data_IF_234352887446
#
_entry.id   IF_234352887446
#
_cell.length_a   1.000
_cell.length_b   1.000
_cell.length_c   1.000
_cell.angle_alpha   90.00
_cell.angle_beta   90.00
_cell.angle_gamma   90.00
#
_symmetry.space_group_name_H-M   'P 1'
#
loop_
_entity.id
_entity.type
_entity.pdbx_description
1 polymer ?
#
# COMPACT_ATOMS: atom_id res chain seq x y z
N UNK A 1 37.45 -26.23 -16.28
CA UNK A 1 36.49 -24.87 -15.68
C UNK A 1 36.56 -24.00 -16.62
N UNK A 2 35.85 -23.95 -17.11
CA UNK A 2 35.41 -23.39 -18.39
C UNK A 2 34.21 -22.21 -16.89
N UNK A 3 34.44 -21.51 -17.02
CA UNK A 3 33.30 -19.97 -16.50
C UNK A 3 32.57 -19.67 -17.12
N UNK A 4 31.60 -19.49 -17.60
CA UNK A 4 30.64 -19.45 -18.79
C UNK A 4 30.04 -17.55 -18.41
N UNK A 5 31.52 -17.47 -19.52
CA UNK A 5 30.53 -15.62 -19.36
C UNK A 5 29.40 -15.73 -19.86
N UNK A 6 28.75 -15.35 -19.15
CA UNK A 6 27.40 -14.36 -19.29
C UNK A 6 27.17 -13.54 -20.54
N UNK A 7 27.11 -13.80 -21.42
CA UNK A 7 26.52 -12.66 -22.65
C UNK A 7 25.52 -11.84 -21.53
N UNK A 8 26.37 -10.72 -21.66
CA UNK A 8 25.84 -9.16 -21.62
C UNK A 8 24.56 -9.14 -22.54
N UNK A 9 23.21 -9.50 -22.34
CA UNK A 9 21.99 -9.56 -23.85
C UNK A 9 21.93 -8.15 -23.73
N UNK A 10 22.08 -7.64 -25.19
CA UNK A 10 22.33 -6.57 -25.80
C UNK A 10 20.51 -6.05 -26.24
N UNK A 11 19.77 -6.21 -25.12
CA UNK A 11 18.30 -6.04 -25.42
C UNK A 11 17.77 -5.07 -24.73
N UNK A 12 17.26 -4.52 -26.13
CA UNK A 12 17.01 -2.58 -26.18
C UNK A 12 15.77 -3.09 -25.07
N UNK A 13 15.71 -1.35 -24.44
CA UNK A 13 15.06 -1.15 -23.29
C UNK A 13 13.76 -1.32 -23.74
N UNK A 14 12.07 -1.47 -22.58
CA UNK A 14 11.23 -1.64 -22.40
C UNK A 14 10.54 0.01 -23.69
N UNK A 15 10.01 -0.33 -24.74
CA UNK A 15 9.41 0.93 -25.69
C UNK A 15 8.41 1.23 -24.40
N UNK A 16 8.61 3.35 -24.83
CA UNK A 16 7.78 3.63 -24.05
C UNK A 16 6.48 3.63 -24.10
N UNK A 17 6.09 2.94 -25.65
CA UNK A 17 4.06 2.80 -25.62
C UNK A 17 3.83 1.77 -25.37
N UNK A 18 4.61 0.68 -25.05
CA UNK A 18 4.61 -0.48 -24.59
C UNK A 18 4.24 -0.18 -22.69
N UNK A 19 5.18 0.35 -22.59
CA UNK A 19 5.51 0.50 -20.95
C UNK A 19 4.40 1.29 -20.45
N UNK A 20 3.84 2.38 -21.13
CA UNK A 20 2.88 3.18 -20.87
C UNK A 20 1.61 2.52 -20.62
N UNK A 21 1.38 1.80 -21.94
CA UNK A 21 0.35 0.57 -22.25
C UNK A 21 -0.06 -0.15 -20.69
N UNK A 22 1.20 -1.16 -20.20
CA UNK A 22 1.39 -1.68 -19.43
C UNK A 22 1.10 -0.99 -18.16
N UNK A 23 1.56 -0.22 -18.01
CA UNK A 23 1.82 1.18 -16.59
C UNK A 23 0.10 1.02 -16.42
N UNK A 24 -0.79 1.79 -17.55
CA UNK A 24 -1.94 2.46 -17.30
C UNK A 24 -3.18 0.90 -16.64
N UNK A 25 -2.44 -0.33 -17.44
CA UNK A 25 -3.27 -1.28 -16.97
C UNK A 25 -2.99 -1.68 -15.86
N UNK A 26 -1.73 -1.97 -15.73
CA UNK A 26 -1.46 -2.16 -14.03
C UNK A 26 -1.83 -1.63 -12.71
N UNK A 27 -2.98 -0.11 -13.55
CA UNK A 27 -3.37 0.82 -12.20
C UNK A 27 -4.51 -0.46 -11.70
N UNK A 28 -5.37 -1.32 -12.70
CA UNK A 28 -6.57 -1.78 -12.65
C UNK A 28 -5.91 -3.16 -12.12
N UNK A 29 -4.72 -3.68 -11.47
CA UNK A 29 -4.59 -5.29 -11.03
C UNK A 29 -5.24 -5.73 -10.32
N UNK A 30 -6.03 -5.08 -9.24
CA UNK A 30 -6.94 -5.95 -8.35
C UNK A 30 -8.49 -5.50 -8.73
N UNK A 31 -8.69 -5.17 -10.00
CA UNK A 31 -10.23 -4.62 -10.53
C UNK A 31 -11.00 -6.12 -10.56
N UNK A 32 -10.19 -7.12 -10.71
CA UNK A 32 -10.67 -8.28 -10.56
C UNK A 32 -9.93 -9.99 -9.82
N UNK A 33 -10.26 -9.30 -8.74
CA UNK A 33 -9.44 -9.60 -7.64
C UNK A 33 -11.06 -11.09 -7.37
N UNK A 34 -10.28 -12.32 -6.97
CA UNK A 34 -11.65 -13.40 -6.81
C UNK A 34 -10.36 -14.62 -5.79
N UNK A 35 -11.38 -15.25 -4.86
CA UNK A 35 -10.24 -15.78 -4.16
C UNK A 35 -9.85 -17.22 -4.46
N UNK A 36 -10.37 -17.55 -5.84
CA UNK A 36 -9.53 -18.62 -6.55
C UNK A 36 -8.31 -18.28 -7.04
N UNK A 37 -7.91 -16.92 -7.74
CA UNK A 37 -6.74 -17.13 -8.24
C UNK A 37 -5.99 -15.31 -8.05
N UNK A 38 -6.73 -15.21 -7.01
CA UNK A 38 -6.41 -13.64 -6.39
C UNK A 38 -6.38 -12.37 -7.88
N UNK A 39 -5.22 -11.76 -7.81
CA UNK A 39 -5.05 -10.90 -9.16
C UNK A 39 -4.46 -11.01 -10.34
N UNK A 40 -4.71 -12.56 -10.68
CA UNK A 40 -4.56 -13.62 -12.15
C UNK A 40 -5.19 -13.09 -13.11
N UNK A 41 -6.17 -12.23 -13.12
CA UNK A 41 -7.20 -11.42 -14.12
C UNK A 41 -6.69 -10.05 -14.52
N UNK A 42 -5.92 -9.22 -13.60
CA UNK A 42 -5.54 -8.23 -14.06
C UNK A 42 -4.29 -8.19 -14.08
N UNK A 43 -3.56 -9.11 -13.69
CA UNK A 43 -2.12 -9.80 -14.46
C UNK A 43 -1.59 -10.20 -15.61
N UNK A 44 -2.52 -10.71 -16.05
CA UNK A 44 -3.01 -10.90 -17.77
C UNK A 44 -3.37 -9.56 -18.18
N UNK A 45 -4.40 -8.81 -17.96
CA UNK A 45 -4.65 -7.72 -18.41
C UNK A 45 -3.67 -6.69 -18.49
N UNK A 46 -3.02 -6.98 -17.49
CA UNK A 46 -1.64 -5.93 -17.86
C UNK A 46 -0.67 -6.34 -18.41
N UNK A 47 -0.53 -7.75 -18.71
CA UNK A 47 0.50 -8.02 -19.34
C UNK A 47 0.12 -8.47 -21.19
N UNK A 48 -1.22 -7.95 -21.11
CA UNK A 48 -1.78 -8.61 -22.45
C UNK A 48 -1.07 -7.77 -23.83
N UNK A 49 -0.49 -6.38 -23.55
CA UNK A 49 -0.05 -6.02 -24.59
C UNK A 49 1.46 -6.47 -24.96
N UNK A 50 2.15 -6.67 -23.90
CA UNK A 50 3.74 -7.50 -24.04
C UNK A 50 3.23 -9.02 -24.85
N UNK A 51 2.40 -9.56 -24.03
CA UNK A 51 1.77 -11.06 -24.64
C UNK A 51 1.37 -11.20 -26.57
N UNK A 52 0.44 -10.11 -27.01
CA UNK A 52 0.00 -9.73 -28.30
C UNK A 52 1.67 -9.60 -29.25
N UNK A 53 2.84 -8.78 -28.37
CA UNK A 53 4.17 -8.07 -29.27
C UNK A 53 4.63 -9.84 -29.79
N UNK A 54 4.66 -10.67 -28.13
CA UNK A 54 6.08 -11.61 -28.20
C UNK A 54 5.07 -12.69 -28.75
N UNK A 55 3.80 -12.73 -29.06
CA UNK A 55 2.99 -14.15 -29.81
C UNK A 55 1.54 -13.32 -30.84
N UNK A 56 2.21 -13.24 -32.08
CA UNK A 56 1.57 -12.62 -32.95
C UNK A 56 0.29 -13.68 -33.53
N UNK A 57 0.81 -15.24 -32.91
CA UNK A 57 -0.36 -16.30 -33.13
C UNK A 57 -1.47 -16.11 -32.57
N UNK A 58 -2.70 -16.25 -32.95
CA UNK A 58 -3.89 -16.28 -31.60
C UNK A 58 -3.44 -18.04 -31.10
N UNK A 59 -3.35 -18.75 -31.63
CA UNK A 59 -3.12 -19.90 -30.78
C UNK A 59 -2.28 -19.71 -29.64
N UNK A 60 -0.79 -19.45 -30.13
CA UNK A 60 0.39 -19.07 -28.87
C UNK A 60 -0.04 -18.17 -27.86
N UNK A 61 -0.87 -16.96 -28.59
CA UNK A 61 -0.96 -15.78 -27.32
C UNK A 61 -2.46 -16.50 -26.74
N UNK A 62 -3.45 -17.36 -27.03
CA UNK A 62 -4.03 -17.48 -26.05
C UNK A 62 -4.01 -19.01 -24.87
N UNK A 63 -2.95 -19.70 -25.25
CA UNK A 63 -1.82 -20.20 -24.73
C UNK A 63 -1.25 -19.69 -23.29
N UNK A 64 -0.51 -18.35 -24.06
CA UNK A 64 0.49 -17.67 -23.72
C UNK A 64 -0.62 -16.55 -22.51
N UNK A 65 -1.64 -16.65 -22.68
CA UNK A 65 -2.78 -15.78 -21.45
C UNK A 65 -3.20 -16.75 -20.88
N UNK A 66 -3.48 -18.29 -21.25
CA UNK A 66 -3.98 -18.97 -20.33
C UNK A 66 -2.87 -19.89 -19.20
N UNK A 67 -1.59 -19.56 -19.76
CA UNK A 67 -0.43 -19.79 -18.35
C UNK A 67 -0.71 -19.09 -17.16
N UNK A 68 -0.95 -17.43 -17.68
CA UNK A 68 -1.07 -16.31 -16.88
C UNK A 68 -2.09 -16.46 -15.98
N UNK A 69 -3.20 -16.99 -16.59
CA UNK A 69 -4.56 -17.02 -15.73
C UNK A 69 -4.39 -17.53 -14.57
N UNK A 70 -3.12 -18.60 -14.14
CA UNK A 70 -2.85 -19.11 -12.95
C UNK A 70 -2.59 -17.80 -12.04
N UNK A 71 -2.74 -18.85 -10.62
CA UNK A 71 -3.19 -17.98 -9.26
C UNK A 71 -1.85 -17.33 -9.32
N UNK A 72 -1.63 -15.51 -9.09
CA UNK A 72 -0.55 -14.38 -9.07
C UNK A 72 -1.39 -13.74 -8.19
N UNK A 73 -0.67 -13.28 -6.94
CA UNK A 73 -1.13 -12.59 -5.79
C UNK A 73 0.61 -12.34 -5.57
N UNK A 74 0.36 -10.50 -5.29
CA UNK A 74 2.10 -10.01 -4.74
C UNK A 74 1.36 -8.38 -4.43
N UNK A 75 2.11 -8.00 -3.78
CA UNK A 75 1.74 -6.20 -3.54
C UNK A 75 1.61 -5.57 -4.92
N UNK A 76 0.13 -4.87 -5.53
CA UNK A 76 -0.32 -3.90 -6.47
C UNK A 76 1.27 -2.91 -6.81
N UNK A 77 1.85 -2.51 -6.10
CA UNK A 77 2.84 -1.50 -6.16
C UNK A 77 4.19 -2.16 -6.96
N UNK A 78 4.39 -3.38 -6.29
CA UNK A 78 5.49 -3.97 -6.59
C UNK A 78 5.16 -5.01 -8.13
N UNK A 79 3.74 -5.32 -8.46
CA UNK A 79 3.70 -5.90 -9.31
C UNK A 79 4.41 -5.26 -10.96
N UNK A 80 4.93 -4.12 -11.03
CA UNK A 80 5.46 -3.53 -12.10
C UNK A 80 6.51 -4.06 -12.61
N UNK A 81 7.58 -5.02 -11.26
CA UNK A 81 8.93 -5.79 -11.38
C UNK A 81 8.27 -6.79 -11.94
N UNK A 82 7.25 -7.44 -11.78
CA UNK A 82 7.00 -8.91 -12.39
C UNK A 82 6.41 -8.39 -13.72
N UNK A 83 5.89 -7.92 -13.74
CA UNK A 83 4.80 -7.81 -15.24
C UNK A 83 6.30 -7.43 -16.20
N UNK A 84 7.36 -6.49 -15.97
CA UNK A 84 8.17 -6.26 -16.97
C UNK A 84 9.55 -7.67 -17.09
N UNK A 85 9.22 -8.32 -15.89
CA UNK A 85 10.52 -9.45 -16.03
C UNK A 85 9.75 -10.74 -16.74
N UNK A 86 8.80 -10.41 -17.02
CA UNK A 86 7.76 -11.88 -17.40
C UNK A 86 7.48 -10.94 -18.78
N UNK A 87 7.26 -9.79 -19.11
CA UNK A 87 7.24 -9.48 -20.89
C UNK A 87 8.56 -9.63 -21.51
N UNK A 88 9.46 -9.43 -20.74
CA UNK A 88 11.06 -9.70 -21.41
C UNK A 88 11.22 -11.34 -21.77
N UNK A 89 10.76 -12.31 -20.64
CA UNK A 89 10.84 -13.66 -20.59
C UNK A 89 9.81 -14.21 -21.68
N UNK A 90 8.37 -13.56 -21.78
CA UNK A 90 7.67 -14.09 -22.91
C UNK A 90 8.12 -13.88 -24.39
N UNK A 91 9.18 -12.46 -24.71
CA UNK A 91 9.74 -12.46 -25.81
C UNK A 91 10.77 -13.09 -26.02
N UNK A 92 11.99 -13.10 -24.86
CA UNK A 92 12.73 -14.63 -25.39
C UNK A 92 12.26 -15.61 -25.96
N UNK A 93 11.20 -16.15 -25.03
CA UNK A 93 10.61 -17.46 -25.27
C UNK A 93 9.96 -17.55 -26.50
N UNK A 94 9.72 -16.65 -27.07
CA UNK A 94 8.92 -16.38 -28.46
C UNK A 94 9.90 -16.44 -29.58
N UNK A 95 11.15 -15.63 -29.44
CA UNK A 95 12.30 -15.82 -29.98
C UNK A 95 12.98 -16.95 -30.20
N UNK A 96 13.23 -17.59 -29.08
CA UNK A 96 13.82 -19.27 -28.99
C UNK A 96 12.78 -20.30 -29.38
N UNK A 97 11.40 -19.96 -30.12
CA UNK A 97 10.59 -21.02 -30.65
C UNK A 97 9.38 -21.99 -29.55
N UNK A 98 9.44 -21.06 -28.24
CA UNK A 98 8.54 -21.46 -27.42
C UNK A 98 8.68 -22.84 -26.84
N UNK A 99 8.52 -23.32 -26.09
CA UNK A 99 7.99 -24.84 -25.60
C UNK A 99 7.56 -25.04 -23.93
N UNK A 100 7.62 -26.35 -23.54
CA UNK A 100 7.36 -26.46 -21.91
C UNK A 100 8.07 -26.05 -21.41
N UNK A 101 9.97 -25.92 -21.36
CA UNK A 101 10.88 -25.73 -20.53
C UNK A 101 10.74 -24.31 -20.41
N UNK A 102 10.35 -23.61 -20.88
CA UNK A 102 10.69 -21.96 -21.14
C UNK A 102 9.49 -21.62 -20.35
N UNK A 103 7.76 -22.12 -20.33
CA UNK A 103 7.01 -21.51 -19.89
C UNK A 103 7.06 -22.14 -18.85
N UNK A 104 7.55 -23.45 -18.44
CA UNK A 104 7.69 -23.57 -16.57
C UNK A 104 8.48 -23.22 -15.70
N UNK A 105 9.84 -22.41 -16.49
CA UNK A 105 10.36 -21.43 -16.13
C UNK A 105 10.04 -19.87 -15.96
N UNK A 106 9.39 -19.84 -16.83
CA UNK A 106 8.44 -18.25 -16.71
C UNK A 106 7.99 -18.01 -15.34
N UNK A 107 7.07 -19.31 -15.46
CA UNK A 107 5.88 -19.19 -13.96
C UNK A 107 6.71 -19.87 -12.69
N UNK A 108 7.32 -20.52 -12.59
CA UNK A 108 8.75 -20.76 -11.61
C UNK A 108 8.83 -19.16 -10.71
N UNK A 109 9.37 -18.46 -11.76
CA UNK A 109 10.01 -16.91 -12.08
C UNK A 109 9.42 -15.87 -11.40
N UNK A 110 7.59 -16.06 -11.76
CA UNK A 110 6.88 -15.49 -11.53
C UNK A 110 6.28 -15.42 -10.36
N UNK A 111 6.03 -16.75 -9.75
CA UNK A 111 5.49 -17.42 -8.44
C UNK A 111 6.78 -16.88 -7.55
N UNK A 112 7.94 -17.07 -7.87
CA UNK A 112 8.96 -16.42 -6.79
C UNK A 112 9.35 -15.22 -6.50
N UNK A 113 8.87 -13.95 -7.80
CA UNK A 113 8.79 -12.71 -7.47
C UNK A 113 7.52 -11.78 -6.82
N UNK A 114 6.72 -12.94 -7.19
CA UNK A 114 5.47 -12.94 -6.72
C UNK A 114 5.38 -12.43 -4.77
N UNK A 115 5.53 -13.88 -4.94
CA UNK A 115 6.18 -13.96 -3.08
C UNK A 115 7.49 -12.82 -2.30
N UNK A 116 8.38 -13.32 -3.00
CA UNK A 116 9.30 -12.04 -2.25
C UNK A 116 8.54 -10.68 -2.30
N UNK A 117 8.37 -10.17 -3.41
CA UNK A 117 8.11 -8.46 -3.67
C UNK A 117 6.54 -8.32 -2.69
N UNK A 118 5.96 -9.38 -2.72
CA UNK A 118 5.17 -9.30 -1.52
C UNK A 118 5.43 -8.89 -0.39
N UNK A 119 5.95 -9.93 0.32
CA UNK A 119 6.66 -9.71 1.64
C UNK A 119 7.43 -8.05 1.71
N UNK A 120 7.97 -7.70 0.86
CA UNK A 120 9.17 -6.24 0.81
C UNK A 120 7.99 -5.18 0.87
N UNK A 121 6.83 -5.35 -0.23
CA UNK A 121 5.93 -4.67 -0.55
C UNK A 121 4.99 -4.51 0.49
N UNK A 122 4.48 -5.30 0.89
CA UNK A 122 3.41 -4.69 2.72
C UNK A 122 4.06 -4.38 3.74
N UNK A 123 5.49 -4.51 4.11
CA UNK A 123 6.16 -4.16 5.10
C UNK A 123 6.21 -2.84 4.62
N UNK A 124 6.22 -2.19 3.34
CA UNK A 124 6.41 -1.02 2.89
C UNK A 124 5.05 -0.03 3.06
N UNK A 125 4.05 -0.36 2.26
CA UNK A 125 3.26 0.41 1.74
C UNK A 125 1.74 -0.18 2.74
N UNK A 126 1.73 -1.29 3.10
CA UNK A 126 0.92 -1.58 3.88
C UNK A 126 1.16 -0.99 5.65
N UNK A 127 2.41 -1.77 6.29
CA UNK A 127 2.86 -1.61 6.98
C UNK A 127 3.34 -0.07 7.62
N UNK A 128 4.22 0.84 7.00
CA UNK A 128 4.99 1.73 7.06
C UNK A 128 4.24 2.99 6.41
N UNK A 129 4.14 3.34 4.97
CA UNK A 129 3.36 4.57 4.05
C UNK A 129 1.58 4.69 4.54
N UNK A 130 1.42 3.85 4.62
CA UNK A 130 -0.03 4.23 4.99
C UNK A 130 -0.38 4.47 6.27
N UNK A 131 0.41 3.84 7.51
CA UNK A 131 -0.03 4.54 8.55
C UNK A 131 0.61 6.33 8.40
N UNK A 132 1.98 6.00 7.82
CA UNK A 132 2.18 7.59 7.88
C UNK A 132 1.94 8.55 7.24
N UNK A 133 0.78 8.10 6.19
CA UNK A 133 -0.03 9.22 5.07
C UNK A 133 -1.02 9.88 6.51
N UNK A 134 -1.60 8.83 7.12
CA UNK A 134 -2.15 9.44 8.49
C UNK A 134 -1.86 10.54 9.27
N UNK A 135 -0.33 10.15 9.68
CA UNK A 135 0.32 11.27 10.35
C UNK A 135 0.36 12.18 9.56
N UNK A 136 1.14 12.07 8.34
CA UNK A 136 1.13 13.51 7.48
C UNK A 136 -0.17 14.29 7.53
N UNK A 137 -1.34 13.74 7.30
CA UNK A 137 -2.67 14.20 7.31
C UNK A 137 -2.28 15.39 8.39
N UNK A 138 -2.61 14.45 10.00
CA UNK A 138 -2.45 15.42 11.16
C UNK A 138 -2.10 16.64 11.07
N UNK A 139 -0.16 16.16 10.50
CA UNK A 139 0.38 17.39 11.07
C UNK A 139 0.32 18.69 10.16
N UNK A 140 -0.56 18.30 8.61
CA UNK A 140 -0.59 19.28 7.57
C UNK A 140 -2.34 20.03 8.32
N UNK A 141 -2.58 19.29 9.28
CA UNK A 141 -3.77 20.35 10.03
C UNK A 141 -3.96 20.66 11.31
N UNK A 142 -2.34 20.75 12.06
CA UNK A 142 -1.77 21.44 12.85
C UNK A 142 -1.13 22.09 12.18
N UNK A 143 -0.33 22.21 10.93
CA UNK A 143 0.54 23.87 10.78
C UNK A 143 -0.48 24.07 9.85
N UNK A 144 -1.71 23.79 9.41
CA UNK A 144 -3.07 24.90 9.47
C UNK A 144 -3.94 25.51 10.19
N UNK A 145 -3.02 24.68 11.49
CA UNK A 145 -3.94 25.87 13.02
C UNK A 145 -5.41 25.10 13.02
N UNK A 146 -5.51 24.15 12.19
CA UNK A 146 -6.78 23.32 12.45
C UNK A 146 -6.49 22.32 13.46
N UNK A 147 -7.37 23.02 15.02
CA UNK A 147 -6.58 22.15 16.35
C UNK A 147 -8.11 21.27 16.53
N UNK A 148 -9.22 21.35 16.06
CA UNK A 148 -10.79 21.60 16.19
C UNK A 148 -10.60 19.16 16.85
N UNK A 149 -9.59 18.43 16.05
CA UNK A 149 -9.82 17.76 16.33
C UNK A 149 -9.12 16.61 18.17
N UNK A 150 -7.99 17.74 18.21
CA UNK A 150 -7.31 17.52 19.46
C UNK A 150 -8.31 18.42 20.83
N UNK A 151 -8.31 19.50 20.27
CA UNK A 151 -9.30 20.50 21.49
C UNK A 151 -10.74 20.59 21.30
N UNK A 152 -11.87 19.77 21.82
CA UNK A 152 -13.31 19.59 21.39
C UNK A 152 -13.47 21.30 21.32
N UNK A 153 -13.86 21.92 20.13
CA UNK A 153 -15.03 23.15 19.82
C UNK A 153 -15.14 23.15 18.57
N UNK A 154 -15.67 24.68 18.19
CA UNK A 154 -16.34 24.42 17.07
C UNK A 154 -15.55 24.29 16.22
N UNK A 155 -16.13 23.56 15.53
CA UNK A 155 -15.02 23.06 14.03
C UNK A 155 -15.88 24.02 12.43
N UNK A 156 -17.10 24.77 13.20
CA UNK A 156 -18.08 24.77 11.68
C UNK A 156 -17.10 26.18 10.98
N UNK A 157 -16.44 26.82 11.61
CA UNK A 157 -15.88 28.15 11.29
C UNK A 157 -14.28 27.49 10.44
N UNK A 158 -14.13 26.50 10.06
CA UNK A 158 -13.10 26.23 9.60
C UNK A 158 -12.87 26.22 7.73
N UNK A 159 -12.08 27.08 6.81
CA UNK A 159 -12.86 27.01 5.41
C UNK A 159 -12.16 25.53 4.75
N UNK A 160 -13.13 25.55 4.00
CA UNK A 160 -13.32 24.12 3.26
C UNK A 160 -11.61 23.55 2.58
N UNK A 161 -10.83 24.45 2.17
CA UNK A 161 -9.79 24.17 1.76
C UNK A 161 -8.67 23.81 2.54
N UNK A 162 -8.82 23.77 4.10
CA UNK A 162 -7.86 23.35 5.29
C UNK A 162 -8.27 21.91 5.48
N UNK A 163 -9.69 21.74 6.16
CA UNK A 163 -10.35 20.67 5.75
C UNK A 163 -9.93 19.59 4.98
N UNK A 164 -9.84 19.89 3.38
CA UNK A 164 -9.16 19.04 2.36
C UNK A 164 -7.60 18.53 2.33
N UNK A 165 -6.97 20.02 2.70
CA UNK A 165 -5.31 20.01 2.60
C UNK A 165 -4.51 18.50 3.25
N UNK A 166 -5.19 18.35 4.80
CA UNK A 166 -4.41 16.92 4.96
C UNK A 166 -4.67 15.98 3.98
N UNK A 167 -6.62 15.11 3.86
CA UNK A 167 -6.18 14.02 2.76
C UNK A 167 -5.74 14.28 1.69
N UNK A 168 -5.59 15.24 1.24
CA UNK A 168 -5.20 16.01 -0.21
C UNK A 168 -3.48 15.16 -0.36
N UNK A 169 -2.97 16.56 0.66
CA UNK A 169 -1.15 16.35 0.83
C UNK A 169 -1.22 14.61 1.07
N UNK A 170 -1.53 13.68 1.82
CA UNK A 170 -0.94 12.60 2.21
C UNK A 170 -1.65 11.74 1.14
N UNK A 171 -2.89 11.66 0.27
CA UNK A 171 -3.15 10.99 -0.93
C UNK A 171 -2.04 11.39 -2.07
N UNK A 172 -2.01 12.53 -2.13
CA UNK A 172 -0.58 12.91 -3.36
C UNK A 172 0.57 12.02 -2.93
N UNK A 173 0.79 12.39 -2.05
CA UNK A 173 2.39 11.76 -1.28
C UNK A 173 2.41 9.73 -1.63
N UNK A 174 1.00 9.49 -1.23
CA UNK A 174 0.78 7.85 -1.09
C UNK A 174 0.86 7.58 -2.33
N UNK A 175 0.45 8.44 -3.47
CA UNK A 175 0.15 8.30 -5.16
C UNK A 175 1.69 8.14 -5.57
N UNK A 176 2.28 9.17 -5.30
CA UNK A 176 3.33 9.45 -5.75
C UNK A 176 4.39 8.50 -5.92
N UNK A 177 4.80 7.91 -4.17
CA UNK A 177 5.27 6.60 -3.79
C UNK A 177 4.89 5.71 -4.99
N UNK A 178 3.39 5.15 -5.06
CA UNK A 178 2.47 4.17 -5.70
C UNK A 178 3.24 4.07 -7.09
N UNK A 179 2.88 4.72 -7.44
CA UNK A 179 2.98 5.47 -9.09
C UNK A 179 4.57 4.97 -9.21
N UNK A 180 5.23 5.93 -8.67
CA UNK A 180 6.89 5.68 -8.94
C UNK A 180 7.23 4.15 -9.04
N UNK A 181 6.59 3.77 -7.93
CA UNK A 181 7.77 2.51 -7.87
C UNK A 181 6.84 1.01 -9.27
N UNK A 182 5.65 1.40 -9.19
CA UNK A 182 4.56 1.06 -10.34
C UNK A 182 5.74 1.01 -11.92
N UNK A 183 5.92 2.58 -12.11
CA UNK A 183 6.73 2.65 -13.29
C UNK A 183 7.89 2.19 -13.24
N UNK A 184 9.40 2.88 -12.10
CA UNK A 184 9.94 2.39 -12.11
C UNK A 184 10.23 0.93 -12.18
N UNK A 185 9.14 0.24 -11.48
CA UNK A 185 9.48 -1.42 -11.94
C UNK A 185 9.09 -2.40 -12.35
N UNK A 186 8.23 -1.64 -13.85
CA UNK A 186 7.84 -1.95 -15.13
C UNK A 186 9.93 -1.95 -16.06
N UNK A 187 10.33 -0.96 -15.64
CA UNK A 187 11.33 -1.08 -16.81
C UNK A 187 12.80 -1.77 -15.91
N UNK A 188 12.95 -1.83 -14.50
CA UNK A 188 13.74 -2.56 -13.65
C UNK A 188 13.14 -3.80 -14.12
N UNK A 189 12.31 -4.24 -13.96
CA UNK A 189 11.98 -6.31 -14.43
C UNK A 189 12.00 -6.17 -15.55
N UNK A 190 11.80 -5.34 -16.52
CA UNK A 190 12.07 -5.97 -18.27
C UNK A 190 13.82 -6.09 -18.55
N UNK A 191 14.79 -4.97 -17.52
CA UNK A 191 16.26 -5.00 -17.72
C UNK A 191 17.04 -6.65 -17.10
N UNK A 192 16.33 -7.00 -15.99
CA UNK A 192 16.61 -8.27 -15.51
C UNK A 192 16.47 -9.27 -16.15
N UNK A 193 15.90 -9.56 -17.23
CA UNK A 193 16.22 -10.46 -18.32
C UNK A 193 15.89 -11.77 -17.74
N UNK A 194 14.81 -11.95 -16.72
CA UNK A 194 13.91 -13.51 -16.54
C UNK A 194 15.22 -13.78 -15.35
N UNK A 195 16.07 -12.91 -14.55
CA UNK A 195 16.23 -13.45 -12.99
C UNK A 195 15.59 -13.64 -12.47
N UNK A 196 15.57 -14.89 -11.35
CA UNK A 196 14.15 -14.60 -10.17
C UNK A 196 14.97 -14.16 -8.84
N UNK A 197 15.82 -13.04 -8.94
CA UNK A 197 15.64 -12.29 -7.82
C UNK A 197 15.86 -10.86 -8.44
N UNK A 198 14.82 -10.81 -9.62
CA UNK A 198 14.69 -9.27 -10.24
C UNK A 198 14.04 -8.66 -9.10
N UNK A 199 14.54 -6.63 -9.27
CA UNK A 199 13.81 -6.30 -8.45
C UNK A 199 14.55 -6.23 -7.09
N UNK A 200 14.71 -7.01 -5.89
CA UNK A 200 15.49 -7.35 -4.90
C UNK A 200 16.45 -6.51 -4.27
N UNK A 201 17.68 -6.42 -5.49
CA UNK A 201 18.74 -5.61 -5.26
C UNK A 201 18.53 -4.44 -6.34
N UNK A 202 17.14 -4.14 -6.70
CA UNK A 202 16.92 -2.90 -7.34
C UNK A 202 17.12 -1.53 -5.82
N UNK A 203 17.20 -1.64 -5.42
CA UNK A 203 16.68 -1.00 -4.25
C UNK A 203 17.37 -1.06 -2.60
N UNK A 204 17.70 -0.71 -1.73
CA UNK A 204 17.87 -0.72 -0.67
C UNK A 204 16.86 -0.92 0.43
N UNK A 205 16.13 -1.91 0.04
CA UNK A 205 14.47 -2.01 0.66
C UNK A 205 14.55 -1.94 2.13
N UNK A 206 15.73 -3.05 2.84
CA UNK A 206 16.07 -3.03 4.21
C UNK A 206 16.14 -1.18 4.42
N UNK A 207 16.82 -0.31 3.79
CA UNK A 207 17.31 1.27 4.44
C UNK A 207 16.09 1.86 4.54
N UNK A 208 15.19 1.86 3.16
CA UNK A 208 13.81 2.30 2.64
C UNK A 208 12.60 1.61 4.54
N UNK A 209 13.07 0.48 4.47
CA UNK A 209 12.06 0.27 5.72
C UNK A 209 12.55 1.05 6.76
N UNK A 210 13.91 1.00 7.12
CA UNK A 210 14.07 1.81 8.31
C UNK A 210 13.77 2.82 8.02
N UNK A 211 13.76 3.93 7.11
CA UNK A 211 13.93 5.41 7.20
C UNK A 211 12.45 6.15 6.97
N UNK A 212 11.68 4.84 6.29
CA UNK A 212 10.00 4.88 6.96
C UNK A 212 9.71 5.05 8.13
N UNK A 213 10.30 3.87 9.33
CA UNK A 213 9.88 3.76 10.15
C UNK A 213 10.48 4.27 11.29
N UNK A 214 11.32 5.53 10.68
CA UNK A 214 12.20 6.86 11.46
C UNK A 214 11.44 7.87 11.39
N UNK A 215 11.03 8.09 9.97
CA UNK A 215 9.96 8.87 9.51
C UNK A 215 8.68 9.19 10.12
N UNK A 216 7.97 7.92 10.60
CA UNK A 216 6.90 8.16 11.12
C UNK A 216 6.82 8.16 12.71
N UNK A 217 8.19 7.65 13.32
CA UNK A 217 8.22 8.02 14.46
C UNK A 217 8.57 9.67 14.71
N UNK A 218 9.12 10.08 14.20
CA UNK A 218 9.78 11.50 14.24
C UNK A 218 8.50 12.52 14.28
N UNK A 219 7.03 11.89 13.00
CA UNK A 219 5.89 12.65 12.50
C UNK A 219 5.20 12.46 13.55
N UNK A 220 4.89 11.18 14.07
CA UNK A 220 4.17 10.90 15.28
C UNK A 220 4.68 11.81 16.96
N UNK A 221 6.00 12.09 17.24
CA UNK A 221 6.68 12.62 18.31
C UNK A 221 6.24 14.16 18.05
N UNK A 222 6.35 14.39 16.59
CA UNK A 222 6.02 15.91 16.74
C UNK A 222 4.28 16.71 16.98
N UNK A 223 3.87 15.71 16.23
CA UNK A 223 2.34 15.50 16.47
C UNK A 223 1.91 15.68 17.80
N UNK A 224 2.06 14.66 18.78
CA UNK A 224 2.51 14.25 19.67
C UNK A 224 2.96 15.80 20.57
N UNK A 225 4.09 16.14 20.68
CA UNK A 225 4.59 17.74 21.36
C UNK A 225 3.69 18.46 20.93
N UNK A 226 3.35 19.37 19.75
CA UNK A 226 2.54 20.27 19.19
C UNK A 226 1.26 20.44 20.20
N UNK A 227 1.32 18.84 19.81
CA UNK A 227 -0.27 18.84 20.52
C UNK A 227 -0.53 19.09 22.39
N UNK A 228 0.60 18.37 22.83
CA UNK A 228 1.30 18.93 24.15
C UNK A 228 1.29 20.12 24.92
N UNK A 229 1.91 21.02 23.62
CA UNK A 229 2.20 22.42 23.67
C UNK A 229 0.32 23.39 23.64
N UNK A 230 0.08 22.38 22.77
CA UNK A 230 -1.33 23.46 22.88
C UNK A 230 -2.33 22.79 23.94
N UNK A 231 -2.21 21.65 24.82
CA UNK A 231 -2.84 21.39 25.93
C UNK A 231 -2.32 22.59 27.34
N UNK A 232 -1.23 22.15 27.02
CA UNK A 232 -0.07 23.18 28.03
C UNK A 232 -0.53 24.63 28.22
N UNK A 233 -1.07 25.06 27.46
CA UNK A 233 -1.61 26.41 26.84
C UNK A 233 -2.67 26.75 28.16
N UNK A 234 -2.94 28.18 29.17
CA UNK A 234 -3.63 28.41 30.08
C UNK A 234 -4.63 28.67 30.21
N UNK A 235 -4.85 29.21 28.38
CA UNK A 235 -6.41 29.26 27.90
C UNK A 235 -7.16 27.70 27.31
N UNK A 236 -6.18 26.76 27.62
CA UNK A 236 -7.03 25.41 27.24
C UNK A 236 -7.76 25.32 28.03
N UNK A 237 -9.28 24.29 27.31
CA UNK A 237 -10.35 23.81 28.23
C UNK A 237 -10.07 22.95 29.13
N UNK A 238 -10.17 22.96 30.21
CA UNK A 238 -9.85 22.33 31.51
C UNK A 238 -11.56 21.47 32.05
N UNK A 239 -12.75 21.57 31.34
CA UNK A 239 -13.76 21.04 31.83
C UNK A 239 -13.42 19.80 32.09
N UNK A 240 -14.34 19.23 33.10
CA UNK A 240 -14.17 17.24 32.64
C UNK A 240 -14.79 16.53 31.61
N UNK A 241 -15.53 17.33 30.77
CA UNK A 241 -15.76 16.80 29.51
C UNK A 241 -14.17 16.16 28.50
N UNK A 242 -13.71 17.99 28.61
CA UNK A 242 -12.54 17.78 27.83
C UNK A 242 -11.61 16.70 28.28
N UNK A 243 -11.31 16.61 29.68
CA UNK A 243 -10.49 14.93 30.35
C UNK A 243 -10.96 13.92 29.54
N UNK A 244 -12.25 13.55 29.63
CA UNK A 244 -12.96 12.48 29.51
C UNK A 244 -12.69 12.20 28.11
N UNK A 245 -12.79 12.93 27.13
CA UNK A 245 -12.60 12.71 25.69
C UNK A 245 -11.23 12.69 24.97
N UNK A 246 -10.22 13.17 26.34
CA UNK A 246 -8.78 12.47 26.04
C UNK A 246 -8.72 11.31 26.31
N UNK A 247 -9.14 10.59 27.50
CA UNK A 247 -9.07 9.44 27.74
C UNK A 247 -9.82 8.17 27.13
N UNK A 248 -10.70 8.12 26.14
CA UNK A 248 -11.48 7.47 25.33
C UNK A 248 -10.30 7.37 24.78
N UNK A 249 -9.54 7.52 23.38
CA UNK A 249 -8.12 7.09 22.85
C UNK A 249 -7.60 6.11 23.43
N UNK A 250 -6.83 6.90 24.70
CA UNK A 250 -5.93 6.17 25.16
C UNK A 250 -6.56 4.65 26.43
N UNK A 251 -8.06 4.76 26.52
CA UNK A 251 -8.49 3.31 26.91
C UNK A 251 -8.89 3.05 25.87
N UNK A 252 -8.95 3.12 24.64
CA UNK A 252 -9.40 2.54 23.53
C UNK A 252 -8.15 1.61 22.97
N UNK A 253 -7.07 1.99 23.30
CA UNK A 253 -5.80 1.87 22.97
C UNK A 253 -5.45 0.66 23.49
N UNK A 254 -5.71 1.36 24.64
CA UNK A 254 -5.10 -0.23 26.01
C UNK A 254 -5.60 -1.40 25.72
N UNK A 255 -7.12 -0.99 26.13
CA UNK A 255 -8.03 -2.17 25.68
C UNK A 255 -7.58 -3.03 24.71
N UNK A 256 -7.69 -2.50 23.62
CA UNK A 256 -6.76 -3.07 21.92
C UNK A 256 -5.59 -3.87 22.34
N UNK A 257 -4.62 -3.43 23.49
CA UNK A 257 -3.73 -3.71 23.44
C UNK A 257 -3.83 -5.44 24.49
N UNK A 258 -4.71 -5.04 25.22
CA UNK A 258 -4.93 -6.17 26.49
C UNK A 258 -5.67 -7.05 26.11
N UNK A 259 -6.18 -6.93 24.75
CA UNK A 259 -7.47 -7.72 24.57
C UNK A 259 -6.49 -8.88 23.19
N UNK A 260 -5.73 -8.46 22.26
CA UNK A 260 -4.91 -8.55 21.78
C UNK A 260 -3.80 -9.30 22.27
N UNK A 261 -3.04 -9.16 23.74
CA UNK A 261 -2.55 -10.21 24.84
C UNK A 261 -3.66 -11.01 24.71
N UNK A 262 -4.81 -10.95 25.47
CA UNK A 262 -5.61 -12.25 25.18
C UNK A 262 -6.36 -12.76 24.05
N UNK A 263 -5.43 -13.06 23.01
CA UNK A 263 -5.64 -13.97 21.61
C UNK A 263 -7.29 -13.15 20.78
N UNK A 264 -7.72 -12.03 21.35
CA UNK A 264 -9.26 -11.58 20.81
C UNK A 264 -9.10 -10.92 19.50
N UNK A 265 -9.27 -10.87 19.06
CA UNK A 265 -9.51 -10.35 17.27
C UNK A 265 -9.17 -8.88 17.28
N UNK A 266 -8.31 -8.44 16.47
CA UNK A 266 -9.01 -6.49 16.53
C UNK A 266 -10.54 -6.02 16.31
N UNK A 267 -11.43 -6.62 15.40
CA UNK A 267 -12.54 -6.65 15.93
C UNK A 267 -13.42 -6.34 16.81
N UNK A 268 -13.15 -7.42 17.87
CA UNK A 268 -13.44 -7.65 18.85
C UNK A 268 -13.28 -6.52 19.82
N UNK A 269 -12.38 -5.82 19.45
CA UNK A 269 -11.97 -4.46 20.46
C UNK A 269 -12.88 -3.60 19.62
N UNK A 270 -13.02 -3.31 18.70
CA UNK A 270 -13.69 -2.22 18.09
C UNK A 270 -15.13 -2.40 18.13
N UNK A 271 -15.58 -3.68 18.29
CA UNK A 271 -17.12 -3.98 18.16
C UNK A 271 -17.53 -3.48 19.72
N UNK A 272 -16.24 -3.93 20.65
CA UNK A 272 -16.61 -3.60 21.99
C UNK A 272 -16.59 -2.07 22.42
N UNK A 273 -15.35 -1.37 21.92
CA UNK A 273 -15.51 0.00 22.21
C UNK A 273 -16.91 0.68 21.54
N UNK A 274 -16.79 0.29 20.37
CA UNK A 274 -18.32 1.12 19.70
C UNK A 274 -19.56 0.62 20.70
N UNK A 275 -19.83 -0.38 21.13
CA UNK A 275 -21.05 -0.57 21.94
C UNK A 275 -21.09 0.25 23.59
N UNK A 276 -19.58 0.25 24.15
CA UNK A 276 -19.68 0.86 25.57
C UNK A 276 -19.83 2.41 24.96
N UNK A 277 -19.47 2.62 23.96
CA UNK A 277 -19.49 4.27 23.52
C UNK A 277 -20.67 4.55 23.58
N UNK A 278 -21.59 4.00 22.36
CA UNK A 278 -23.11 4.17 22.12
C UNK A 278 -23.51 4.00 23.36
N UNK A 279 -23.11 2.64 24.26
CA UNK A 279 -24.21 2.59 25.76
C UNK A 279 -23.90 3.61 26.98
N UNK A 280 -22.41 4.33 26.77
CA UNK A 280 -22.43 5.23 27.37
C UNK A 280 -22.95 6.54 27.33
N UNK A 281 -23.08 6.74 25.97
CA UNK A 281 -23.75 7.98 25.55
C UNK A 281 -25.11 8.03 25.51
N UNK A 282 -26.03 7.34 25.84
CA UNK A 282 -27.22 6.66 25.77
C UNK A 282 -27.83 6.47 27.25
N UNK A 283 -27.09 6.13 27.34
CA UNK A 283 -27.38 6.44 29.46
C UNK A 283 -27.14 7.72 30.09
N UNK A 284 -25.67 8.47 29.79
CA UNK A 284 -25.19 9.99 30.00
C UNK A 284 -26.98 10.94 29.49
N UNK A 285 -27.15 10.64 28.14
CA UNK A 285 -28.31 11.23 27.66
C UNK A 285 -29.65 10.88 28.33
N UNK A 286 -29.94 10.20 29.03
CA UNK A 286 -31.20 9.78 29.90
C UNK A 286 -31.01 9.96 31.46
N UNK A 287 -29.60 10.43 31.95
CA UNK A 287 -29.19 11.24 32.43
C UNK A 287 -29.50 12.37 32.87
N UNK A 288 -29.08 13.01 31.82
CA UNK A 288 -29.25 14.35 31.42
C UNK A 288 -30.85 15.32 31.32
N UNK A 289 -31.61 14.20 30.85
CA UNK A 289 -33.05 14.15 30.56
C UNK A 289 -33.89 14.10 31.57
N UNK A 290 -33.30 13.23 32.32
CA UNK A 290 -34.11 13.14 33.75
C UNK A 290 -33.80 14.38 35.26
N UNK A 291 -32.70 14.70 34.78
CA UNK A 291 -32.42 15.92 35.20
C UNK A 291 -32.42 17.29 35.16
N UNK A 292 -32.87 17.40 33.91
CA UNK A 292 -33.84 18.50 33.20
C UNK A 292 -35.10 18.40 33.18
N UNK A 293 -36.16 17.19 33.37
CA UNK A 293 -37.21 17.24 34.45
C UNK A 293 -37.56 17.62 35.68
#
# INVERSE_FOLDING_TARGET
MEEGREKKDEGGGLDFSLRLSMFLRSLLIQAGWNYQRMQNIGFVFALAPALRRAWPEPEKLAAAAARHAATFNTQPYMAGFILGNIARMEERAAAEGGGAAAAERIMNVRQALASSLASIGDRIFWGRLRPLTAEVCMLVWLAAGMTCWIIPGDCSGIPAWVLFSGPAVSVIFYSAVALYMRWTGLAVGYACGGSSSCGLDAFDWSRLIKRLSLAGLVVCAACIAASLVLLLRPEAPSSAGFWARLAVPVLAFAAQRAARRAGKSMLFTVSAVFVFSVSGWAALGILNWMRGA
#
